data_IF_096992497614
#
_entry.id   IF_096992497614
#
_cell.length_a   1.000
_cell.length_b   1.000
_cell.length_c   1.000
_cell.angle_alpha   90.00
_cell.angle_beta   90.00
_cell.angle_gamma   90.00
#
_symmetry.space_group_name_H-M   'P 1'
#
loop_
_entity.id
_entity.type
_entity.pdbx_description
1 polymer ?
#
# COMPACT_ATOMS: atom_id res chain seq x y z
N UNK A 1 -7.53 -6.61 0.93
CA UNK A 1 -5.73 -7.55 0.73
C UNK A 1 -5.08 -8.22 2.03
N UNK A 2 -4.81 -7.51 2.86
CA UNK A 2 -4.49 -7.93 3.89
C UNK A 2 -4.58 -8.85 4.71
N UNK A 3 -5.77 -9.27 5.19
CA UNK A 3 -6.67 -9.97 6.02
C UNK A 3 -6.65 -11.08 4.92
N UNK A 4 -6.80 -11.13 3.36
CA UNK A 4 -6.70 -12.63 2.77
C UNK A 4 -5.67 -13.00 2.84
N UNK A 5 -4.22 -12.52 2.86
CA UNK A 5 -3.05 -12.72 3.05
C UNK A 5 -2.84 -13.60 4.39
N UNK A 6 -3.38 -12.96 5.26
CA UNK A 6 -3.39 -13.36 6.67
C UNK A 6 -4.21 -14.84 7.26
N UNK A 7 -5.74 -14.53 5.87
CA UNK A 7 -6.17 -15.94 6.32
C UNK A 7 -5.45 -17.54 5.30
N UNK A 8 -4.89 -17.06 4.10
CA UNK A 8 -4.37 -17.72 3.91
C UNK A 8 -3.60 -18.91 4.07
N UNK A 9 -2.16 -18.00 5.40
CA UNK A 9 -1.58 -18.92 6.07
C UNK A 9 -1.92 -19.23 6.86
N UNK A 10 -2.95 -18.99 7.89
CA UNK A 10 -3.83 -19.24 8.61
C UNK A 10 -4.77 -20.84 8.72
N UNK A 11 -5.05 -21.04 7.60
CA UNK A 11 -5.98 -22.21 6.62
C UNK A 11 -5.08 -22.70 5.86
N UNK A 12 -3.83 -22.77 6.07
CA UNK A 12 -2.28 -23.23 5.79
C UNK A 12 -2.57 -23.95 3.80
N UNK A 13 -3.20 -22.68 3.24
CA UNK A 13 -3.56 -22.87 1.63
C UNK A 13 -2.40 -23.94 1.07
N UNK A 14 -2.61 -24.52 0.17
CA UNK A 14 -1.42 -25.33 -0.93
C UNK A 14 -1.32 -24.30 -2.14
N UNK A 15 -0.11 -24.84 -3.11
CA UNK A 15 -0.12 -24.27 -4.06
C UNK A 15 -1.28 -24.63 -5.08
N UNK A 16 -2.27 -25.82 -4.59
CA UNK A 16 -2.87 -26.00 -5.81
C UNK A 16 -4.55 -25.79 -5.76
N UNK A 17 -4.61 -24.78 -4.50
CA UNK A 17 -5.60 -24.17 -4.38
C UNK A 17 -5.75 -22.69 -4.73
N UNK A 18 -7.01 -22.18 -4.91
CA UNK A 18 -7.31 -21.17 -5.42
C UNK A 18 -8.00 -20.41 -4.02
N UNK A 19 -7.50 -18.65 -3.95
CA UNK A 19 -8.17 -17.88 -3.08
C UNK A 19 -8.91 -16.80 -3.65
N UNK A 20 -10.10 -16.33 -3.73
CA UNK A 20 -10.59 -15.12 -4.66
C UNK A 20 -10.86 -13.81 -3.37
N UNK A 21 -10.49 -12.45 -4.19
CA UNK A 21 -10.97 -12.01 -3.25
C UNK A 21 -11.52 -10.68 -3.77
N UNK A 22 -12.67 -10.08 -3.58
CA UNK A 22 -13.23 -9.24 -3.61
C UNK A 22 -13.21 -7.64 -3.51
N UNK A 23 -12.69 -6.72 -4.67
CA UNK A 23 -12.33 -5.46 -4.12
C UNK A 23 -13.24 -4.73 -4.96
N UNK A 24 -13.97 -4.15 -3.65
CA UNK A 24 -15.43 -3.51 -3.76
C UNK A 24 -15.69 -2.37 -4.74
N UNK A 25 -14.38 -1.31 -5.16
CA UNK A 25 -14.40 -0.09 -5.85
C UNK A 25 -13.10 -0.11 -6.67
N UNK A 26 -12.73 1.01 -7.31
CA UNK A 26 -11.62 1.57 -8.08
C UNK A 26 -10.87 3.36 -6.84
N UNK A 27 -10.00 2.74 -8.10
CA UNK A 27 -8.78 3.78 -7.11
C UNK A 27 -9.50 5.91 -7.50
N UNK A 28 -10.60 5.85 -7.89
CA UNK A 28 -11.03 7.04 -8.73
C UNK A 28 -11.61 7.69 -7.00
N UNK A 29 -12.27 7.23 -6.20
CA UNK A 29 -12.54 7.78 -5.39
C UNK A 29 -11.44 8.58 -3.97
N UNK A 30 -10.28 7.73 -4.36
CA UNK A 30 -9.14 8.20 -3.32
C UNK A 30 -7.87 8.75 -4.25
N UNK A 31 -8.23 9.72 -5.23
CA UNK A 31 -6.96 10.38 -6.05
C UNK A 31 -6.35 11.12 -5.37
N UNK A 32 -6.72 11.86 -4.13
CA UNK A 32 -6.37 12.89 -3.10
C UNK A 32 -5.99 12.35 -2.00
N UNK A 33 -5.78 10.86 -1.89
CA UNK A 33 -6.33 10.36 -0.18
C UNK A 33 -4.83 9.03 0.17
N UNK A 34 -5.46 8.49 -0.10
CA UNK A 34 -4.01 7.39 -0.21
C UNK A 34 -2.93 7.27 -1.26
N UNK A 35 -3.23 7.92 -2.18
CA UNK A 35 -2.50 8.07 -3.41
C UNK A 35 -1.77 8.84 -3.60
N UNK A 36 -2.60 9.89 -2.67
CA UNK A 36 -1.34 11.26 -2.25
C UNK A 36 -0.61 11.03 -1.67
N UNK A 37 1.52 10.85 -1.75
CA UNK A 37 2.02 10.78 -1.36
C UNK A 37 2.19 11.62 0.29
N UNK A 38 1.96 13.13 -0.11
CA UNK A 38 1.69 14.02 1.21
C UNK A 38 0.48 13.97 2.42
N UNK A 39 -0.92 13.26 1.49
CA UNK A 39 -2.02 12.96 2.42
C UNK A 39 -1.21 11.69 2.87
N UNK A 40 -0.41 10.67 2.75
CA UNK A 40 0.09 9.41 3.73
C UNK A 40 1.22 10.18 4.52
N UNK A 41 1.82 10.77 4.61
CA UNK A 41 2.71 11.63 5.08
C UNK A 41 1.81 12.00 6.18
N UNK A 42 1.23 12.99 6.20
CA UNK A 42 0.00 14.28 7.14
C UNK A 42 -0.58 13.00 8.27
N UNK A 43 -0.44 11.78 7.84
CA UNK A 43 -1.50 10.72 8.45
C UNK A 43 -0.28 9.83 9.20
N UNK A 44 0.51 9.77 8.73
CA UNK A 44 1.98 8.64 9.53
C UNK A 44 1.71 7.70 8.71
N UNK A 45 0.90 7.44 7.34
CA UNK A 45 1.05 6.18 6.87
C UNK A 45 2.05 5.86 6.34
N UNK A 46 3.10 6.80 5.83
CA UNK A 46 4.29 6.46 5.36
C UNK A 46 5.16 7.43 5.72
N UNK A 47 6.64 7.13 6.30
CA UNK A 47 7.86 7.72 6.78
C UNK A 47 8.22 8.51 6.00
N UNK A 48 9.07 9.91 6.43
CA UNK A 48 9.57 10.66 5.17
C UNK A 48 11.29 9.51 4.73
N UNK A 49 11.58 8.95 5.32
CA UNK A 49 12.18 7.82 4.64
C UNK A 49 12.47 6.67 3.62
N UNK A 50 11.06 6.90 3.59
CA UNK A 50 10.36 6.49 2.42
C UNK A 50 10.18 6.49 1.34
N UNK A 51 9.96 8.30 1.01
CA UNK A 51 10.23 9.01 0.11
C UNK A 51 11.68 8.61 -1.22
N UNK A 52 11.28 8.19 -2.50
CA UNK A 52 12.12 7.88 -3.19
C UNK A 52 13.74 9.32 -3.25
N UNK A 53 14.01 9.16 -2.18
CA UNK A 53 14.74 10.81 -2.52
C UNK A 53 16.65 10.37 -3.04
N UNK A 54 15.84 9.69 -4.17
CA UNK A 54 17.25 9.41 -5.44
C UNK A 54 17.65 10.49 -6.17
N UNK A 55 17.29 12.01 -5.99
CA UNK A 55 17.80 12.98 -7.40
C UNK A 55 18.54 13.95 -5.88
N UNK A 56 19.98 14.26 -6.33
CA UNK A 56 20.77 14.82 -6.07
C UNK A 56 20.16 16.45 -4.83
N UNK A 57 19.49 16.89 -5.61
CA UNK A 57 18.98 18.46 -5.47
C UNK A 57 17.69 18.39 -4.07
N UNK A 58 17.22 17.12 -3.86
CA UNK A 58 16.42 17.39 -2.37
C UNK A 58 17.10 17.12 -1.38
N UNK A 59 18.79 17.39 -1.25
CA UNK A 59 19.57 17.49 -0.24
C UNK A 59 20.20 19.37 -0.44
N UNK A 60 19.92 19.77 -1.47
CA UNK A 60 20.38 21.14 -1.03
C UNK A 60 19.92 21.91 -0.46
N UNK A 61 21.00 22.88 0.23
CA UNK A 61 20.36 23.70 1.46
C UNK A 61 19.51 24.95 1.11
#
# INVERSE_FOLDING_TARGET
>A
MSCAIQACKDFNLTEDQNCVVILPDSVRNYMTKFLSDDWMLERAFLDVKDEPNTEWWHSMP
#
